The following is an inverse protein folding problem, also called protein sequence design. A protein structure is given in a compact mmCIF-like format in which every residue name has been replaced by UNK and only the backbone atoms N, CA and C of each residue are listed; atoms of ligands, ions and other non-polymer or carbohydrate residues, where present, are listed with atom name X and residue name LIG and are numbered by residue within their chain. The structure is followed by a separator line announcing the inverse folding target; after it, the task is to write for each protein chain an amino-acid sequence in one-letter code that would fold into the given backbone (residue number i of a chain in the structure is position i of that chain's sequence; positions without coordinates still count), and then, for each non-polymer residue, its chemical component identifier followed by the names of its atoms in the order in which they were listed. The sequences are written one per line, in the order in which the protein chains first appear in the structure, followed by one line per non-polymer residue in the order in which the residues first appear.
data_IF_014203729442
#
_entry.id   IF_014203729442
#
_cell.length_a   1.000
_cell.length_b   1.000
_cell.length_c   1.000
_cell.angle_alpha   90.00
_cell.angle_beta   90.00
_cell.angle_gamma   90.00
#
_symmetry.space_group_name_H-M   'P 1'
#
loop_
_entity.id
_entity.type
_entity.pdbx_description
1 polymer ?
#
# COMPACT_ATOMS: atom_id res chain seq x y z
N UNK A 1 -30.03 8.13 -23.15
CA UNK A 1 -30.78 7.70 -21.64
C UNK A 1 -30.89 9.46 -20.34
N UNK A 2 -31.30 9.31 -19.32
CA UNK A 2 -31.70 10.41 -18.68
C UNK A 2 -29.81 10.90 -18.20
N UNK A 3 -29.18 11.68 -17.72
CA UNK A 3 -28.24 12.26 -17.03
C UNK A 3 -28.12 11.21 -15.77
N UNK A 4 -29.19 11.14 -15.18
CA UNK A 4 -29.51 10.72 -13.77
C UNK A 4 -29.54 9.13 -13.97
N UNK A 5 -29.85 8.41 -14.98
CA UNK A 5 -29.85 7.10 -15.11
C UNK A 5 -28.29 6.22 -15.22
N UNK A 6 -27.68 7.42 -16.31
CA UNK A 6 -25.85 7.03 -16.30
C UNK A 6 -25.33 7.02 -15.36
N UNK A 7 -25.62 8.09 -14.27
CA UNK A 7 -24.86 8.23 -12.95
C UNK A 7 -25.37 6.35 -12.23
N UNK A 8 -26.62 6.18 -12.04
CA UNK A 8 -26.97 5.28 -11.01
C UNK A 8 -26.90 4.37 -11.67
N UNK A 9 -26.15 4.00 -13.37
CA UNK A 9 -26.35 2.62 -14.02
C UNK A 9 -24.12 2.46 -13.75
N UNK A 10 -23.47 3.95 -13.66
CA UNK A 10 -22.04 4.05 -13.24
C UNK A 10 -22.14 3.26 -11.97
N UNK A 11 -22.91 4.11 -10.75
CA UNK A 11 -22.58 3.51 -9.53
C UNK A 11 -23.14 2.20 -9.08
N UNK A 12 -24.18 1.35 -9.60
CA UNK A 12 -24.14 -0.14 -9.40
C UNK A 12 -22.55 -0.61 -10.20
N UNK A 13 -22.56 -0.02 -11.27
CA UNK A 13 -21.10 -0.91 -11.49
C UNK A 13 -20.19 -0.67 -10.69
N UNK A 14 -19.68 0.60 -9.81
CA UNK A 14 -18.74 0.83 -9.02
C UNK A 14 -18.62 0.06 -7.51
N UNK A 15 -20.29 -0.43 -7.51
CA UNK A 15 -20.48 -1.79 -6.41
C UNK A 15 -19.74 -2.95 -6.91
N UNK A 16 -20.76 -3.45 -8.23
CA UNK A 16 -20.57 -4.86 -8.62
C UNK A 16 -18.77 -4.85 -8.82
N UNK A 17 -18.16 -3.73 -9.34
CA UNK A 17 -16.90 -4.37 -9.06
C UNK A 17 -16.46 -4.10 -7.70
N UNK A 18 -17.02 -4.13 -6.84
CA UNK A 18 -16.31 -4.31 -5.40
C UNK A 18 -15.44 -3.40 -4.68
N UNK A 19 -15.66 -1.95 -5.10
CA UNK A 19 -15.68 -0.56 -4.48
C UNK A 19 -15.48 -0.32 -3.47
N UNK A 20 -15.39 0.19 -2.33
CA UNK A 20 -15.41 0.27 -0.75
C UNK A 20 -16.55 2.05 -1.26
N UNK A 21 -17.49 1.86 -0.24
CA UNK A 21 -18.95 2.96 0.00
C UNK A 21 -17.88 4.21 -0.48
N UNK A 22 -16.82 4.64 0.10
CA UNK A 22 -16.10 6.09 -0.25
C UNK A 22 -16.29 6.18 -1.42
N UNK A 23 -16.00 5.28 -2.43
CA UNK A 23 -15.94 5.26 -3.86
C UNK A 23 -17.32 4.93 -4.52
N UNK A 24 -18.65 5.15 -3.67
CA UNK A 24 -19.69 4.62 -4.59
C UNK A 24 -20.38 5.93 -4.28
N UNK A 25 -20.09 6.91 -4.95
CA UNK A 25 -20.84 8.51 -5.07
C UNK A 25 -20.53 9.27 -6.08
N UNK A 26 -21.55 10.49 -6.04
CA UNK A 26 -21.36 10.88 -7.89
C UNK A 26 -20.93 11.15 -8.36
N UNK A 27 -19.69 11.85 -7.09
CA UNK A 27 -18.14 12.09 -8.12
C UNK A 27 -17.57 11.49 -8.96
N UNK A 28 -17.21 9.96 -8.28
CA UNK A 28 -16.71 8.73 -8.63
C UNK A 28 -17.63 8.36 -9.98
N UNK A 29 -18.73 8.13 -10.33
CA UNK A 29 -19.62 7.84 -11.21
C UNK A 29 -19.23 8.70 -12.34
N UNK A 30 -19.25 10.36 -11.91
CA UNK A 30 -18.86 11.14 -13.07
C UNK A 30 -17.32 10.99 -13.50
N UNK A 31 -16.67 10.41 -12.86
CA UNK A 31 -15.64 10.16 -12.86
C UNK A 31 -15.44 8.92 -14.22
N UNK A 32 -15.52 8.25 -13.62
CA UNK A 32 -15.82 7.26 -14.59
C UNK A 32 -16.64 7.26 -15.66
N UNK A 33 -17.55 8.04 -15.99
CA UNK A 33 -18.67 7.94 -17.23
C UNK A 33 -17.19 9.43 -18.27
N UNK A 34 -15.95 10.35 -17.40
CA UNK A 34 -15.66 10.97 -18.11
C UNK A 34 -14.10 10.60 -18.91
N UNK A 35 -13.83 9.17 -17.82
CA UNK A 35 -12.76 8.37 -18.31
C UNK A 35 -13.01 7.27 -19.58
N UNK A 36 -14.29 7.34 -19.90
CA UNK A 36 -14.89 6.65 -21.07
C UNK A 36 -15.52 7.25 -22.06
N UNK A 37 -15.54 8.84 -22.22
CA UNK A 37 -16.15 9.56 -22.73
C UNK A 37 -17.83 9.53 -23.40
N UNK A 38 -18.45 8.59 -22.28
CA UNK A 38 -19.96 8.37 -22.07
C UNK A 38 -21.17 9.48 -21.79
N UNK A 39 -21.07 10.15 -22.81
CA UNK A 39 -21.76 11.54 -22.82
C UNK A 39 -23.53 11.13 -22.53
N UNK A 40 -24.72 11.75 -22.22
CA UNK A 40 -25.79 11.62 -21.71
C UNK A 40 -26.75 11.32 -22.75
N UNK A 41 -26.20 11.20 -24.45
CA UNK A 41 -27.13 10.62 -25.44
C UNK A 41 -25.72 9.51 -26.12
N UNK A 42 -25.27 9.13 -25.46
CA UNK A 42 -24.17 7.82 -25.94
C UNK A 42 -24.66 6.38 -25.24
N UNK A 43 -23.82 5.45 -25.51
CA UNK A 43 -24.49 4.33 -24.93
C UNK A 43 -23.14 3.34 -24.70
N UNK A 44 -23.48 2.58 -23.20
CA UNK A 44 -22.18 1.88 -22.87
C UNK A 44 -21.49 0.72 -24.01
N UNK A 45 -22.04 0.75 -25.27
CA UNK A 45 -21.31 -0.33 -25.96
C UNK A 45 -20.73 0.94 -27.05
N UNK A 46 -20.44 2.11 -26.88
CA UNK A 46 -19.53 2.68 -28.17
C UNK A 46 -18.50 3.61 -27.00
N UNK A 47 -18.07 3.29 -26.36
CA UNK A 47 -17.30 3.97 -25.55
C UNK A 47 -15.96 4.03 -26.01
N UNK A 48 -15.34 5.28 -25.31
CA UNK A 48 -13.79 5.97 -26.32
C UNK A 48 -12.97 5.53 -24.63
N UNK A 49 -11.92 6.03 -25.00
CA UNK A 49 -10.64 6.02 -24.40
C UNK A 49 -9.69 7.08 -23.93
N UNK A 50 -10.27 8.41 -23.89
CA UNK A 50 -9.83 9.52 -24.04
C UNK A 50 -8.39 9.11 -22.92
N UNK A 51 -7.58 10.15 -23.25
CA UNK A 51 -6.53 10.19 -22.19
C UNK A 51 -6.50 11.48 -21.66
N UNK A 52 -6.79 11.77 -20.08
CA UNK A 52 -7.13 12.64 -19.39
C UNK A 52 -6.84 13.14 -17.78
N UNK A 53 -6.75 14.06 -17.68
CA UNK A 53 -6.15 14.95 -16.58
C UNK A 53 -6.78 15.56 -15.85
N UNK A 54 -7.29 15.25 -14.54
CA UNK A 54 -8.01 16.08 -13.65
C UNK A 54 -8.58 17.04 -13.96
N UNK A 55 -8.23 18.06 -14.57
CA UNK A 55 -8.59 19.17 -14.57
C UNK A 55 -9.57 18.85 -16.30
N UNK A 56 -9.09 18.03 -17.00
CA UNK A 56 -9.59 17.74 -17.89
C UNK A 56 -11.26 17.38 -17.64
N UNK A 57 -11.07 16.29 -17.34
CA UNK A 57 -12.21 15.64 -15.86
C UNK A 57 -13.26 16.16 -15.59
N UNK A 58 -12.93 17.43 -14.83
CA UNK A 58 -13.91 18.37 -14.10
C UNK A 58 -14.31 19.25 -15.16
N UNK A 59 -13.84 20.01 -15.89
CA UNK A 59 -14.19 20.61 -17.25
C UNK A 59 -15.23 19.47 -17.86
N UNK A 60 -14.64 18.63 -18.38
CA UNK A 60 -15.59 17.33 -19.32
C UNK A 60 -16.94 17.20 -18.52
N UNK A 61 -17.00 16.97 -17.16
CA UNK A 61 -18.12 16.50 -16.05
C UNK A 61 -18.82 18.04 -16.13
N UNK A 62 -18.21 18.96 -16.15
CA UNK A 62 -19.24 20.51 -15.99
C UNK A 62 -19.91 20.66 -17.24
N UNK A 63 -19.36 20.31 -18.19
CA UNK A 63 -19.61 20.28 -19.98
C UNK A 63 -20.82 19.43 -20.01
N UNK A 64 -20.76 17.80 -20.03
CA UNK A 64 -21.77 17.30 -20.81
C UNK A 64 -23.10 16.68 -18.67
N UNK A 65 -22.43 16.75 -17.86
CA UNK A 65 -23.28 16.13 -16.83
C UNK A 65 -23.55 17.97 -15.68
N UNK A 66 -23.61 18.80 -16.04
CA UNK A 66 -24.00 20.03 -15.24
C UNK A 66 -23.72 20.13 -14.35
N UNK A 67 -22.10 19.58 -13.72
CA UNK A 67 -22.05 19.52 -13.04
C UNK A 67 -20.42 20.06 -12.12
N UNK A 68 -20.94 21.41 -12.04
CA UNK A 68 -19.27 22.10 -11.98
C UNK A 68 -18.78 22.16 -10.78
N UNK A 69 -17.16 21.81 -11.10
CA UNK A 69 -16.36 21.15 -9.35
C UNK A 69 -15.61 22.36 -9.27
N UNK A 70 -15.63 23.00 -8.09
CA UNK A 70 -14.45 24.37 -7.58
C UNK A 70 -13.10 23.97 -7.62
N UNK A 71 -12.25 24.87 -7.91
CA UNK A 71 -10.76 24.14 -7.89
C UNK A 71 -10.28 23.01 -7.12
N UNK A 72 -10.51 23.31 -5.92
CA UNK A 72 -9.87 22.61 -4.87
C UNK A 72 -10.67 21.18 -4.49
N UNK A 73 -11.21 20.86 -5.47
CA UNK A 73 -12.08 19.95 -5.86
C UNK A 73 -11.07 18.75 -6.64
N UNK A 74 -10.56 19.66 -7.18
CA UNK A 74 -9.72 18.58 -8.06
C UNK A 74 -8.44 17.49 -7.21
N UNK A 75 -8.23 18.12 -6.40
CA UNK A 75 -7.19 17.35 -5.46
C UNK A 75 -7.97 16.14 -5.22
N UNK A 76 -9.43 16.00 -4.68
CA UNK A 76 -10.81 15.25 -4.38
C UNK A 76 -10.14 14.19 -5.38
N UNK A 77 -10.96 14.63 -6.67
CA UNK A 77 -10.82 13.63 -7.91
C UNK A 77 -9.57 12.95 -7.57
N UNK A 78 -8.74 13.32 -7.93
CA UNK A 78 -7.12 13.08 -7.69
C UNK A 78 -7.05 11.68 -6.42
N UNK A 79 -7.21 12.22 -5.38
CA UNK A 79 -7.08 11.21 -4.30
C UNK A 79 -7.83 10.40 -3.75
N UNK A 80 -9.55 10.59 -3.76
CA UNK A 80 -10.39 9.92 -3.89
C UNK A 80 -11.25 9.32 -4.38
N UNK A 81 -10.97 9.23 -5.86
CA UNK A 81 -11.26 8.49 -6.99
C UNK A 81 -10.23 7.75 -7.38
N UNK A 82 -9.51 8.73 -8.10
CA UNK A 82 -8.74 8.28 -9.37
C UNK A 82 -7.51 7.37 -9.23
N UNK A 83 -6.81 7.87 -7.99
CA UNK A 83 -5.73 6.99 -7.14
C UNK A 83 -6.59 5.60 -7.03
N UNK A 84 -8.10 5.54 -6.38
CA UNK A 84 -8.53 4.23 -5.99
C UNK A 84 -8.96 3.53 -7.42
N UNK A 85 -9.54 4.04 -8.51
CA UNK A 85 -9.52 3.35 -9.33
C UNK A 85 -8.72 2.87 -10.01
N UNK A 86 -6.98 3.73 -9.96
CA UNK A 86 -5.84 3.02 -10.75
C UNK A 86 -5.18 1.89 -9.81
N UNK A 87 -5.63 1.79 -8.16
CA UNK A 87 -5.30 0.49 -7.23
C UNK A 87 -6.07 -0.37 -7.64
N UNK A 88 -7.71 -0.22 -8.20
CA UNK A 88 -8.37 -1.01 -8.05
C UNK A 88 -8.66 -1.44 -9.75
N UNK A 89 -7.44 -1.55 -10.75
CA UNK A 89 -7.10 -1.90 -11.89
C UNK A 89 -8.16 -1.11 -12.97
N UNK A 90 -9.19 -0.58 -12.44
CA UNK A 90 -9.89 0.44 -13.29
C UNK A 90 -9.54 1.44 -14.62
N UNK A 91 -8.46 2.02 -13.88
CA UNK A 91 -8.20 3.20 -14.71
C UNK A 91 -6.16 2.95 -14.72
N UNK A 92 -5.77 3.22 -15.86
CA UNK A 92 -4.22 3.14 -15.83
C UNK A 92 -3.78 5.06 -15.60
N UNK A 93 -2.60 4.76 -14.92
CA UNK A 93 -2.39 6.23 -14.60
C UNK A 93 -0.65 6.01 -15.70
N UNK A 94 -0.70 7.29 -16.73
CA UNK A 94 -0.26 8.18 -17.53
C UNK A 94 0.65 7.07 -18.66
N UNK A 95 -0.55 6.00 -19.14
CA UNK A 95 -0.21 5.18 -19.94
C UNK A 95 0.45 5.38 -21.42
N UNK A 96 0.58 6.63 -21.68
CA UNK A 96 1.03 7.66 -22.64
C UNK A 96 2.97 7.90 -22.71
N UNK A 97 3.04 7.79 -21.07
CA UNK A 97 4.48 8.28 -21.05
C UNK A 97 4.82 7.82 -19.03
N UNK A 98 5.16 6.60 -19.38
CA UNK A 98 5.65 5.58 -17.89
C UNK A 98 6.55 6.21 -16.74
N UNK A 99 7.34 6.99 -17.73
CA UNK A 99 8.65 7.57 -16.87
C UNK A 99 8.13 9.00 -16.21
N UNK A 100 6.77 9.23 -16.46
CA UNK A 100 6.25 10.55 -15.83
C UNK A 100 6.51 10.38 -14.77
N UNK A 101 6.93 11.61 -14.07
CA UNK A 101 6.58 11.66 -12.71
C UNK A 101 5.65 11.43 -11.73
N UNK A 102 5.18 11.10 -10.81
CA UNK A 102 3.83 11.01 -10.56
C UNK A 102 3.57 12.25 -9.85
N UNK A 103 4.39 12.90 -9.39
CA UNK A 103 3.88 14.66 -8.97
C UNK A 103 3.67 15.51 -10.48
N UNK A 104 3.84 14.85 -11.79
CA UNK A 104 3.82 16.25 -12.83
C UNK A 104 2.69 16.61 -12.88
N UNK A 105 2.35 17.94 -13.10
CA UNK A 105 0.68 18.75 -13.41
C UNK A 105 0.37 17.86 -14.30
N UNK A 106 1.21 17.26 -15.44
CA UNK A 106 0.76 16.83 -16.75
C UNK A 106 0.39 15.20 -16.20
N UNK A 107 0.05 14.92 -15.60
CA UNK A 107 -0.76 13.34 -14.99
C UNK A 107 -1.97 13.39 -15.51
N UNK A 108 -2.21 11.94 -16.94
CA UNK A 108 -3.18 12.07 -17.12
C UNK A 108 -3.76 10.47 -17.04
N UNK A 109 -5.07 10.05 -17.24
CA UNK A 109 -5.36 8.96 -16.60
C UNK A 109 -6.47 8.35 -18.37
N UNK A 110 -6.10 7.34 -17.91
CA UNK A 110 -6.78 6.21 -18.97
C UNK A 110 -8.15 5.37 -18.59
N UNK A 111 -8.88 4.76 -19.25
CA UNK A 111 -9.61 3.81 -18.38
C UNK A 111 -8.84 3.04 -19.02
N UNK A 112 -8.48 1.46 -18.76
CA UNK A 112 -8.02 0.12 -18.61
C UNK A 112 -8.82 -0.72 -19.65
N UNK A 113 -7.99 -1.49 -20.81
CA UNK A 113 -8.90 -1.48 -21.98
C UNK A 113 -9.57 -3.28 -21.36
N UNK A 114 -9.14 -3.99 -20.24
CA UNK A 114 -10.39 -4.76 -19.87
C UNK A 114 -11.31 -4.58 -19.05
N UNK A 115 -11.46 -3.13 -18.16
CA UNK A 115 -12.18 -2.69 -17.76
C UNK A 115 -13.43 -1.61 -18.59
N UNK A 116 -12.73 -1.32 -20.05
CA UNK A 116 -13.79 -0.95 -21.14
C UNK A 116 -14.21 -1.94 -21.40
N UNK A 117 -13.80 -3.01 -21.89
CA UNK A 117 -14.83 -4.48 -22.94
C UNK A 117 -15.56 -4.69 -21.47
N UNK A 118 -15.67 -4.68 -20.48
CA UNK A 118 -16.43 -5.08 -19.32
C UNK A 118 -17.48 -3.75 -19.63
N UNK A 119 -17.23 -2.87 -19.05
CA UNK A 119 -18.26 -1.51 -19.40
C UNK A 119 -19.25 -1.56 -20.46
N UNK A 120 -18.43 -2.37 -21.31
CA UNK A 120 -19.95 -2.33 -22.66
C UNK A 120 -20.22 -2.86 -23.27
N UNK A 121 -20.61 -4.16 -22.32
CA UNK A 121 -21.77 -5.29 -22.00
C UNK A 121 -22.68 -4.84 -21.13
N UNK A 122 -22.63 -3.87 -20.74
CA UNK A 122 -23.35 -2.99 -19.78
C UNK A 122 -24.95 -2.88 -20.30
N UNK A 123 -26.22 -3.58 -19.37
CA UNK A 123 -27.20 -3.57 -19.32
C UNK A 123 -27.69 -4.38 -20.83
N UNK A 124 -26.40 -5.64 -20.97
CA UNK A 124 -27.11 -6.39 -21.48
C UNK A 124 -26.69 -7.93 -20.85
N UNK A 125 -27.36 -9.31 -21.40
CA UNK A 125 -27.35 -10.60 -20.81
C UNK A 125 -25.70 -11.20 -20.55
N UNK A 126 -24.84 -10.39 -20.88
CA UNK A 126 -23.03 -10.68 -20.99
C UNK A 126 -22.70 -9.66 -19.80
N UNK A 127 -23.50 -9.39 -18.82
CA UNK A 127 -22.78 -8.56 -18.24
C UNK A 127 -22.15 -9.08 -16.87
N UNK A 128 -23.17 -10.42 -16.38
CA UNK A 128 -22.76 -11.10 -15.20
C UNK A 128 -21.60 -12.28 -15.08
N UNK A 129 -21.31 -12.81 -16.36
CA UNK A 129 -20.89 -13.73 -17.17
C UNK A 129 -19.40 -12.48 -17.16
N UNK A 130 -19.34 -11.57 -17.85
CA UNK A 130 -17.99 -10.85 -18.16
C UNK A 130 -17.68 -9.99 -16.48
N UNK A 131 -18.15 -10.00 -16.02
CA UNK A 131 -18.16 -9.33 -14.70
C UNK A 131 -17.76 -10.43 -13.80
N UNK A 132 -18.33 -11.32 -13.66
CA UNK A 132 -17.39 -12.38 -12.73
C UNK A 132 -15.97 -12.76 -13.35
N UNK A 133 -15.90 -13.12 -15.04
CA UNK A 133 -14.40 -13.58 -15.53
C UNK A 133 -13.47 -11.96 -15.60
N UNK A 134 -14.05 -11.24 -15.21
CA UNK A 134 -13.27 -9.80 -15.07
C UNK A 134 -12.69 -9.62 -13.65
N UNK A 135 -13.44 -10.34 -12.50
CA UNK A 135 -13.16 -10.41 -10.55
C UNK A 135 -12.05 -11.14 -10.99
N UNK A 136 -12.15 -12.60 -11.52
CA UNK A 136 -11.06 -13.54 -11.67
C UNK A 136 -10.04 -12.97 -12.05
N UNK A 137 -9.80 -12.50 -12.66
CA UNK A 137 -8.88 -11.94 -13.63
C UNK A 137 -7.94 -10.52 -12.83
N UNK A 138 -9.05 -10.27 -11.86
CA UNK A 138 -8.69 -8.99 -11.53
C UNK A 138 -7.74 -9.22 -10.21
N UNK A 139 -8.17 -10.15 -9.49
CA UNK A 139 -6.92 -10.72 -8.97
C UNK A 139 -5.24 -10.56 -9.29
N UNK A 140 -5.81 -11.72 -10.72
CA UNK A 140 -4.50 -11.49 -11.57
C UNK A 140 -3.67 -10.20 -12.06
N UNK A 141 -4.36 -9.41 -12.37
CA UNK A 141 -4.36 -7.85 -12.90
C UNK A 141 -3.52 -7.06 -11.56
N UNK A 142 -4.08 -6.84 -10.77
CA UNK A 142 -3.40 -6.58 -9.59
C UNK A 142 -2.61 -6.93 -8.86
N UNK A 143 -2.50 -8.32 -9.40
CA UNK A 143 -1.04 -9.25 -9.16
C UNK A 143 -0.27 -9.28 -10.11
N UNK A 144 -0.79 -8.46 -11.20
CA UNK A 144 0.73 -8.08 -12.11
C UNK A 144 0.99 -6.74 -11.99
N UNK A 145 0.26 -5.55 -11.65
CA UNK A 145 0.96 -4.59 -11.23
C UNK A 145 1.86 -4.48 -9.79
N UNK A 146 1.39 -5.43 -8.80
CA UNK A 146 1.86 -5.87 -7.70
C UNK A 146 3.36 -6.52 -8.12
N UNK A 147 3.18 -8.12 -9.76
CA UNK A 147 4.32 -9.10 -9.78
C UNK A 147 5.66 -7.67 -10.26
N UNK A 148 5.31 -6.56 -10.97
CA UNK A 148 6.32 -5.42 -11.49
C UNK A 148 6.94 -4.67 -9.93
N UNK A 149 6.75 -5.11 -8.75
CA UNK A 149 6.78 -4.70 -7.31
C UNK A 149 7.17 -5.67 -6.83
N UNK A 150 6.67 -7.40 -6.82
CA UNK A 150 7.58 -8.47 -5.77
C UNK A 150 8.54 -9.20 -6.37
N UNK A 151 8.59 -8.72 -7.82
CA UNK A 151 9.66 -9.18 -8.70
C UNK A 151 11.54 -8.81 -7.72
N UNK A 152 11.20 -8.20 -6.48
CA UNK A 152 12.05 -7.38 -5.80
C UNK A 152 12.38 -8.14 -4.63
N UNK A 153 10.85 -9.42 -4.44
CA UNK A 153 11.10 -10.06 -2.37
C UNK A 153 11.97 -11.00 -2.58
N UNK A 154 12.98 -11.08 -1.66
CA UNK A 154 13.76 -12.18 -1.23
C UNK A 154 13.22 -12.68 0.45
N UNK A 155 12.88 -14.00 0.61
CA UNK A 155 12.19 -14.20 1.29
C UNK A 155 13.06 -13.85 2.96
N UNK A 156 12.66 -14.00 4.06
CA UNK A 156 13.52 -14.12 5.16
C UNK A 156 13.89 -15.42 5.46
N UNK A 157 15.04 -15.76 5.56
CA UNK A 157 15.90 -17.07 6.37
C UNK A 157 15.64 -17.15 7.92
N UNK A 158 14.92 -18.12 8.22
CA UNK A 158 14.73 -18.67 9.32
C UNK A 158 15.83 -19.65 9.47
N UNK A 159 16.75 -19.43 10.53
CA UNK A 159 18.22 -20.55 10.90
C UNK A 159 17.78 -21.96 10.81
N UNK A 160 18.38 -22.70 10.33
CA UNK A 160 18.07 -24.07 10.34
C UNK A 160 17.05 -24.87 9.80
N UNK A 161 15.94 -23.70 8.98
CA UNK A 161 14.95 -24.40 8.48
C UNK A 161 13.30 -24.58 9.51
N UNK A 162 14.01 -23.80 11.22
CA UNK A 162 12.95 -24.05 11.90
C UNK A 162 11.51 -23.60 11.78
N UNK A 163 10.53 -24.38 12.10
CA UNK A 163 9.01 -23.79 12.16
C UNK A 163 8.70 -22.78 12.95
N UNK A 164 8.40 -21.57 12.40
CA UNK A 164 8.00 -20.39 13.55
C UNK A 164 6.67 -20.68 13.66
N UNK A 165 6.38 -20.74 15.37
CA UNK A 165 4.96 -21.50 16.15
C UNK A 165 4.86 -19.75 16.29
N UNK A 166 3.76 -19.74 16.28
CA UNK A 166 2.41 -18.45 16.90
C UNK A 166 1.36 -18.83 17.38
N UNK A 167 0.57 -18.08 18.38
CA UNK A 167 -0.28 -18.22 18.62
C UNK A 167 -1.54 -17.22 17.65
N UNK A 168 -3.14 -17.79 17.84
CA UNK A 168 -3.44 -17.01 17.32
C UNK A 168 -4.16 -15.82 17.59
N UNK A 169 -4.12 -14.82 17.02
CA UNK A 169 -4.67 -13.74 17.42
C UNK A 169 -3.93 -12.27 16.44
N UNK A 170 -4.75 -11.59 16.60
CA UNK A 170 -4.39 -10.30 15.58
C UNK A 170 -2.52 -9.70 16.02
N UNK A 171 -2.14 -9.85 17.33
CA UNK A 171 -0.73 -9.40 17.35
C UNK A 171 -0.05 -10.97 17.03
N UNK A 172 0.11 -11.79 16.41
CA UNK A 172 0.76 -13.08 16.22
C UNK A 172 0.33 -12.45 14.97
N UNK A 173 -0.82 -12.22 14.46
CA UNK A 173 -1.21 -12.27 12.73
C UNK A 173 -0.09 -11.23 11.75
N UNK A 174 -0.09 -10.35 13.12
CA UNK A 174 0.78 -8.99 12.30
C UNK A 174 2.69 -9.09 12.55
N UNK A 175 2.71 -9.85 13.63
CA UNK A 175 4.31 -10.78 13.66
C UNK A 175 4.62 -11.17 12.03
N UNK A 176 3.44 -12.74 11.81
CA UNK A 176 4.11 -13.19 10.89
C UNK A 176 3.75 -12.16 9.27
N UNK A 177 3.21 -10.91 9.50
CA UNK A 177 3.32 -10.23 8.61
C UNK A 177 4.47 -9.16 7.90
N UNK A 178 5.19 -8.98 9.37
CA UNK A 178 6.24 -8.34 9.53
C UNK A 178 7.40 -9.53 8.70
N UNK A 179 7.39 -10.63 9.07
CA UNK A 179 8.02 -11.68 8.69
C UNK A 179 8.02 -12.13 6.75
N UNK A 180 6.79 -12.35 6.55
CA UNK A 180 6.30 -12.51 5.48
C UNK A 180 6.37 -11.15 4.40
N UNK A 181 5.74 -10.55 4.28
CA UNK A 181 5.47 -9.34 3.57
C UNK A 181 6.45 -7.61 3.51
N UNK A 182 6.74 -7.36 5.16
CA UNK A 182 7.53 -6.28 5.42
C UNK A 182 8.83 -6.73 4.72
N UNK A 183 9.60 -8.15 5.84
CA UNK A 183 10.95 -8.07 5.53
C UNK A 183 11.34 -8.45 4.05
N UNK A 184 10.53 -9.51 3.67
CA UNK A 184 10.98 -9.71 2.01
C UNK A 184 10.95 -8.26 1.03
N UNK A 185 10.71 -6.86 1.33
CA UNK A 185 10.55 -6.02 0.86
C UNK A 185 11.58 -4.94 1.36
N UNK A 186 11.47 -4.96 2.82
CA UNK A 186 12.11 -3.93 3.15
C UNK A 186 13.79 -4.18 4.14
N UNK A 187 13.65 -5.32 4.03
CA UNK A 187 15.04 -6.32 4.49
C UNK A 187 15.36 -7.62 3.43
N UNK A 188 15.35 -7.42 2.40
CA UNK A 188 15.56 -8.64 1.54
C UNK A 188 16.58 -9.65 1.73
N UNK A 189 16.56 -10.86 2.20
CA UNK A 189 17.21 -11.74 2.53
C UNK A 189 18.03 -11.76 4.30
N UNK A 190 17.33 -11.07 5.00
CA UNK A 190 17.96 -10.64 6.26
C UNK A 190 17.43 -12.07 7.14
N UNK A 191 18.12 -12.33 8.06
CA UNK A 191 17.80 -13.10 8.62
C UNK A 191 16.94 -12.99 10.17
N UNK A 192 15.63 -13.58 10.25
CA UNK A 192 15.24 -13.97 12.08
C UNK A 192 16.38 -14.08 12.92
N UNK A 193 16.10 -13.02 13.84
CA UNK A 193 16.96 -13.20 14.85
C UNK A 193 15.96 -13.60 16.21
N UNK A 194 14.81 -12.96 16.27
CA UNK A 194 13.68 -13.17 17.41
C UNK A 194 12.61 -12.89 17.08
N UNK A 195 11.42 -13.75 17.33
CA UNK A 195 9.94 -13.43 17.34
C UNK A 195 9.42 -14.26 18.54
N UNK A 196 9.18 -12.74 19.28
CA UNK A 196 8.16 -13.04 20.34
C UNK A 196 6.64 -12.58 20.42
N UNK A 197 6.19 -14.08 20.70
CA UNK A 197 4.85 -13.72 20.76
C UNK A 197 3.83 -13.83 22.03
N UNK A 198 2.73 -12.96 22.66
CA UNK A 198 1.92 -12.36 23.79
C UNK A 198 1.36 -13.56 24.75
N UNK A 199 1.46 -14.99 23.71
CA UNK A 199 1.42 -16.14 24.78
C UNK A 199 2.73 -16.79 25.06
N UNK A 200 2.51 -17.48 26.28
CA UNK A 200 3.38 -17.93 27.30
C UNK A 200 4.63 -18.82 26.49
N UNK A 201 4.60 -18.75 25.13
CA UNK A 201 5.42 -19.85 24.49
C UNK A 201 6.48 -18.82 22.98
N UNK A 202 7.60 -18.18 23.39
CA UNK A 202 8.63 -17.88 22.53
C UNK A 202 8.59 -18.47 21.38
N UNK A 203 7.86 -18.02 20.29
CA UNK A 203 7.76 -18.36 19.04
C UNK A 203 9.22 -18.59 18.24
N UNK A 204 10.42 -17.86 18.46
CA UNK A 204 11.88 -18.01 17.62
C UNK A 204 13.06 -17.09 18.33
N UNK A 205 14.11 -17.68 19.01
CA UNK A 205 15.36 -16.84 19.12
C UNK A 205 16.73 -17.85 18.49
N UNK A 206 17.15 -16.46 18.01
CA UNK A 206 18.71 -17.34 17.61
C UNK A 206 19.53 -16.47 18.61
N UNK A 207 20.04 -17.04 19.67
CA UNK A 207 20.58 -15.98 20.42
C UNK A 207 22.16 -16.36 20.20
N UNK A 208 22.74 -17.25 19.33
CA UNK A 208 23.88 -17.66 19.27
C UNK A 208 24.16 -16.41 18.36
N UNK A 209 23.54 -16.17 16.79
CA UNK A 209 23.58 -15.05 16.24
C UNK A 209 23.26 -13.70 17.12
N UNK A 210 22.49 -13.83 17.64
CA UNK A 210 22.42 -12.06 18.37
C UNK A 210 24.31 -11.92 19.48
N UNK A 211 24.44 -13.21 20.24
CA UNK A 211 25.43 -12.64 20.65
C UNK A 211 26.65 -12.80 20.00
N UNK A 212 26.97 -13.11 18.56
CA UNK A 212 28.28 -12.76 17.57
C UNK A 212 27.75 -10.97 17.38
N UNK A 213 26.61 -10.75 17.54
CA UNK A 213 26.56 -9.08 17.01
C UNK A 213 27.18 -8.55 18.49
N UNK A 214 27.39 -8.76 19.43
CA UNK A 214 27.88 -8.19 20.83
C UNK A 214 26.53 -7.89 21.52
N UNK A 215 25.30 -8.03 21.31
CA UNK A 215 24.27 -8.32 22.13
C UNK A 215 24.07 -9.39 22.96
N UNK A 216 23.73 -8.99 24.03
CA UNK A 216 23.86 -10.08 25.24
C UNK A 216 22.40 -9.94 25.94
N UNK A 217 21.28 -10.80 26.24
CA UNK A 217 20.05 -10.35 26.89
C UNK A 217 19.36 -11.30 27.57
N UNK A 218 20.00 -10.76 29.25
CA UNK A 218 19.19 -11.81 30.10
C UNK A 218 17.60 -11.95 30.39
N UNK A 219 17.17 -11.20 30.10
CA UNK A 219 15.72 -10.79 30.17
C UNK A 219 14.93 -10.36 28.63
N UNK A 220 13.85 -11.57 28.69
CA UNK A 220 13.14 -11.31 27.08
C UNK A 220 12.18 -10.60 27.24
N UNK A 221 11.44 -10.22 28.40
CA UNK A 221 10.33 -9.17 28.53
C UNK A 221 10.93 -7.68 28.07
N UNK A 222 12.53 -7.62 27.62
CA UNK A 222 12.63 -6.19 26.94
C UNK A 222 12.67 -6.42 25.83
N UNK A 223 12.81 -7.05 24.96
CA UNK A 223 12.88 -7.62 23.38
C UNK A 223 11.61 -6.52 22.57
N UNK A 224 12.23 -6.59 21.68
CA UNK A 224 11.14 -6.05 20.21
C UNK A 224 10.26 -7.36 20.08
N UNK A 225 9.36 -7.11 19.19
CA UNK A 225 8.69 -8.28 18.90
C UNK A 225 9.12 -9.08 17.45
N UNK A 226 9.86 -8.28 16.71
CA UNK A 226 10.74 -8.92 16.01
C UNK A 226 12.04 -8.41 15.87
N UNK A 227 12.96 -9.18 15.21
CA UNK A 227 14.17 -9.16 15.54
C UNK A 227 14.76 -9.28 13.85
N UNK A 228 15.63 -8.53 13.20
CA UNK A 228 15.74 -8.89 11.30
C UNK A 228 17.08 -8.65 11.19
N UNK A 229 18.03 -9.54 11.09
CA UNK A 229 19.96 -8.85 10.87
C UNK A 229 19.68 -9.36 9.31
N UNK A 230 20.12 -8.14 8.98
CA UNK A 230 20.51 -7.40 7.43
C UNK A 230 22.04 -7.44 7.27
N UNK A 231 22.93 -8.76 7.06
CA UNK A 231 24.14 -9.10 6.74
C UNK A 231 24.49 -8.17 5.99
N UNK A 232 23.69 -7.81 4.66
CA UNK A 232 24.51 -7.25 3.66
C UNK A 232 24.84 -5.68 3.68
N UNK A 233 24.21 -5.12 4.70
CA UNK A 233 23.82 -3.82 5.27
C UNK A 233 24.54 -3.47 6.20
N UNK A 234 24.83 -5.08 7.16
CA UNK A 234 24.95 -4.66 8.55
C UNK A 234 24.24 -4.43 9.66
N UNK A 235 22.65 -4.32 9.53
CA UNK A 235 21.96 -3.69 10.04
C UNK A 235 21.05 -4.88 10.90
N UNK A 236 20.55 -4.25 11.91
CA UNK A 236 19.61 -5.05 13.03
C UNK A 236 18.34 -3.93 13.26
N UNK A 237 17.27 -4.81 12.34
CA UNK A 237 16.05 -4.07 12.53
C UNK A 237 15.35 -4.53 13.83
N UNK A 238 15.15 -3.73 14.52
CA UNK A 238 13.79 -4.45 15.71
C UNK A 238 12.91 -3.25 15.30
N UNK A 239 11.98 -4.39 15.49
CA UNK A 239 10.40 -4.10 15.27
C UNK A 239 9.10 -4.27 16.26
N UNK A 240 8.40 -3.81 16.82
CA UNK A 240 7.37 -3.46 17.39
C UNK A 240 6.12 -3.99 16.50
N UNK A 241 5.13 -4.79 16.76
CA UNK A 241 4.00 -5.05 16.52
C UNK A 241 2.64 -4.46 17.15
N UNK A 242 2.27 -3.20 16.83
CA UNK A 242 1.48 -2.64 17.15
C UNK A 242 0.27 -3.14 17.13
N UNK A 243 -0.25 -4.09 17.67
CA UNK A 243 -2.29 -3.66 18.06
C UNK A 243 -3.09 -3.38 18.68
N UNK A 244 -2.28 -3.13 20.38
CA UNK A 244 -3.28 -3.08 21.16
C UNK A 244 -2.49 -2.20 22.39
N UNK A 245 -0.91 -2.38 22.48
CA UNK A 245 0.26 -2.10 22.96
C UNK A 245 1.11 -0.78 22.27
N UNK A 246 1.78 0.24 22.96
CA UNK A 246 2.36 1.47 22.42
C UNK A 246 2.71 1.00 21.49
N UNK A 247 3.43 2.22 20.50
CA UNK A 247 4.02 2.04 19.59
C UNK A 247 6.00 2.26 20.52
N UNK A 248 7.30 2.64 19.18
CA UNK A 248 8.49 2.72 19.80
C UNK A 248 8.49 4.23 19.70
N UNK A 249 7.47 4.57 21.16
CA UNK A 249 7.71 5.91 21.56
C UNK A 249 9.25 6.13 22.27
N UNK A 250 9.13 7.54 22.60
CA UNK A 250 10.60 8.03 23.00
C UNK A 250 11.72 7.59 23.42
N UNK A 251 10.49 6.66 24.57
CA UNK A 251 11.19 6.31 26.01
C UNK A 251 11.65 4.82 25.63
N UNK A 252 10.65 4.16 24.43
CA UNK A 252 10.44 2.68 24.42
C UNK A 252 12.27 3.10 23.45
N UNK A 253 12.42 3.79 22.56
CA UNK A 253 13.32 3.70 21.74
C UNK A 253 14.86 4.21 22.42
N UNK A 254 14.77 4.97 23.74
CA UNK A 254 16.29 5.06 24.57
C UNK A 254 16.58 3.45 25.21
N UNK A 255 15.18 2.69 25.60
CA UNK A 255 15.23 1.61 26.34
C UNK A 255 15.85 0.53 25.68
N UNK A 256 15.64 0.52 23.82
CA UNK A 256 16.03 -0.21 22.86
C UNK A 256 17.52 -0.15 22.60
N UNK A 257 17.80 1.54 22.49
CA UNK A 257 19.09 2.35 22.20
C UNK A 257 19.27 1.76 23.30
N UNK A 258 19.64 1.43 24.42
CA UNK A 258 20.37 1.47 25.40
C UNK A 258 20.74 -0.45 25.76
N UNK A 259 19.67 -1.26 25.74
CA UNK A 259 19.76 -2.50 25.54
C UNK A 259 20.90 -3.16 24.09
N UNK A 260 20.43 -2.99 22.87
CA UNK A 260 21.57 -3.29 21.77
C UNK A 260 22.81 -1.68 21.61
N UNK A 261 23.09 -1.24 22.84
CA UNK A 261 24.05 0.10 22.69
C UNK A 261 25.39 -0.43 22.65
N UNK A 262 25.47 -2.28 22.56
CA UNK A 262 26.69 -3.02 22.13
C UNK A 262 26.83 -3.64 21.01
N UNK A 263 25.62 -3.58 19.76
CA UNK A 263 25.51 -4.16 18.89
C UNK A 263 26.81 -3.42 18.20
N UNK A 264 28.03 -4.36 16.86
CA UNK A 264 28.10 -4.28 16.07
C UNK A 264 27.17 -3.75 14.85
N UNK A 265 26.08 -4.02 14.68
CA UNK A 265 25.36 -3.94 13.91
C UNK A 265 24.65 -2.61 13.61
N UNK A 266 24.20 -2.01 12.89
CA UNK A 266 23.57 -0.24 12.82
C UNK A 266 22.08 -0.87 13.47
N UNK A 267 21.21 -0.19 14.49
CA UNK A 267 19.88 -0.27 14.67
C UNK A 267 19.23 0.26 13.63
N UNK A 268 18.14 -0.42 13.38
CA UNK A 268 16.68 0.41 12.56
C UNK A 268 15.55 0.11 13.46
N UNK A 269 14.86 1.49 14.11
CA UNK A 269 13.83 0.75 15.07
C UNK A 269 12.67 0.90 13.86
N UNK A 270 11.56 0.30 13.98
CA UNK A 270 10.07 0.07 13.51
C UNK A 270 9.32 0.17 14.44
N UNK A 271 8.34 0.69 13.67
CA UNK A 271 6.59 -0.14 14.61
C UNK A 271 5.83 -0.28 13.36
N UNK A 272 5.34 -1.75 13.56
CA UNK A 272 4.44 -1.93 12.53
C UNK A 272 2.87 -2.23 13.11
N UNK A 273 2.27 -1.83 12.41
CA UNK A 273 0.65 -1.68 12.60
C UNK A 273 -0.05 -2.39 11.48
N UNK A 274 -1.72 -3.11 11.70
CA UNK A 274 -2.39 -3.76 10.65
C UNK A 274 -2.92 -2.66 9.87
N UNK A 275 -3.29 -1.20 10.17
CA UNK A 275 -3.39 -0.35 9.25
C UNK A 275 -2.94 1.20 9.58
N UNK A 276 -2.85 1.90 9.11
CA UNK A 276 -2.59 3.54 9.05
C UNK A 276 -4.09 4.33 9.94
N UNK A 277 -5.14 3.60 9.78
CA UNK A 277 -6.50 3.61 10.99
C UNK A 277 -5.87 3.69 12.52
N UNK A 278 -5.03 2.07 12.24
CA UNK A 278 -4.95 1.69 14.13
C UNK A 278 -3.77 2.54 14.35
N UNK A 279 -2.78 2.56 13.08
CA UNK A 279 -1.68 4.37 13.53
C UNK A 279 -2.19 5.57 13.97
N UNK A 280 -3.25 5.54 13.59
CA UNK A 280 -3.46 6.61 13.63
C UNK A 280 -3.92 7.52 15.36
N UNK A 281 -3.97 6.13 15.72
CA UNK A 281 -4.50 6.06 17.43
C UNK A 281 -3.14 6.39 17.93
N UNK A 282 -2.06 6.40 17.65
CA UNK A 282 -0.62 6.30 18.14
C UNK A 282 0.07 7.24 17.46
N UNK A 283 -0.19 7.76 16.72
CA UNK A 283 0.55 9.05 15.82
C UNK A 283 1.23 9.90 16.43
N UNK A 284 0.59 10.44 17.59
CA UNK A 284 1.39 11.53 18.41
C UNK A 284 3.01 11.08 19.25
N UNK A 285 2.49 9.86 19.10
CA UNK A 285 3.53 9.21 20.75
C UNK A 285 4.90 8.29 20.00
N UNK A 286 4.74 8.03 18.62
CA UNK A 286 5.79 7.52 17.31
C UNK A 286 6.82 8.11 17.39
N UNK A 287 8.08 7.77 18.22
CA UNK A 287 9.37 8.33 17.97
C UNK A 287 9.97 9.09 16.59
N UNK A 288 10.52 9.99 16.87
CA UNK A 288 11.14 10.59 15.28
C UNK A 288 12.79 9.61 15.57
N UNK A 289 13.08 9.60 14.42
CA UNK A 289 14.26 8.63 14.14
C UNK A 289 13.98 6.95 13.69
N UNK A 290 12.51 7.63 13.58
CA UNK A 290 11.89 5.48 13.35
C UNK A 290 11.11 5.25 12.13
N UNK A 291 11.11 3.73 11.71
CA UNK A 291 10.03 3.65 10.49
C UNK A 291 8.93 3.18 11.33
N UNK A 292 7.76 3.48 9.79
CA UNK A 292 6.55 2.55 10.37
C UNK A 292 6.23 2.39 9.36
N UNK A 293 5.30 0.63 9.38
CA UNK A 293 5.10 0.11 8.25
C UNK A 293 3.52 -0.24 8.13
N UNK A 294 2.31 -0.42 7.63
CA UNK A 294 1.40 -1.00 7.49
C UNK A 294 0.97 -1.83 6.75
N UNK A 295 0.45 -2.89 7.15
CA UNK A 295 0.00 -4.56 6.74
C UNK A 295 -0.99 -3.63 6.02
N UNK A 296 -1.74 -3.41 5.94
CA UNK A 296 -3.00 -2.55 4.46
C UNK A 296 -2.21 -1.95 3.45
N UNK A 297 -0.98 -1.49 3.90
CA UNK A 297 0.02 -0.49 2.64
C UNK A 297 1.18 -1.47 2.78
N UNK A 298 1.14 -2.69 2.15
CA UNK A 298 2.85 -3.26 2.24
C UNK A 298 3.92 -3.03 1.66
N UNK A 299 3.60 -1.71 0.28
CA UNK A 299 4.81 -1.77 -0.51
C UNK A 299 4.97 -0.92 0.17
N UNK A 300 4.89 -0.24 1.00
CA UNK A 300 5.27 1.57 1.40
C UNK A 300 5.68 1.11 3.15
N UNK A 301 6.67 2.40 3.25
CA UNK A 301 7.35 2.61 4.46
C UNK A 301 7.08 3.99 4.49
N UNK A 302 7.00 4.44 6.25
CA UNK A 302 6.94 5.57 6.50
C UNK A 302 8.21 6.66 7.22
N UNK A 303 8.68 7.13 7.57
CA UNK A 303 9.69 7.65 8.00
C UNK A 303 9.65 8.68 8.61
N UNK A 304 9.65 8.61 10.07
CA UNK A 304 9.67 9.56 11.30
C UNK A 304 10.63 10.26 11.00
N UNK A 305 11.34 11.01 10.22
CA UNK A 305 12.64 11.97 10.70
C UNK A 305 12.33 13.18 10.32
N UNK A 306 13.64 14.17 10.61
CA UNK A 306 13.92 15.18 9.84
C UNK A 306 14.43 15.52 8.08
N UNK A 307 14.97 16.12 7.69
CA UNK A 307 15.68 16.36 6.49
C UNK A 307 16.21 15.15 5.66
N UNK A 308 16.68 14.90 6.55
CA UNK A 308 17.67 13.05 5.43
C UNK A 308 17.34 12.75 4.50
N UNK A 309 15.82 12.54 3.91
CA UNK A 309 15.06 11.77 3.09
C UNK A 309 13.94 13.61 1.97
N UNK A 310 14.37 14.90 2.53
CA UNK A 310 14.10 15.64 1.74
C UNK A 310 14.12 15.68 0.30
N UNK A 311 13.17 14.94 -0.69
CA UNK A 311 14.12 15.36 -1.97
C UNK A 311 12.74 14.31 -2.89
N UNK A 312 12.37 15.06 -4.50
CA UNK A 312 11.67 14.77 -5.09
C UNK A 312 11.88 13.21 -5.74
N UNK A 313 10.60 12.38 -5.12
CA UNK A 313 10.47 10.98 -5.48
C UNK A 313 10.72 11.04 -6.97
N UNK A 314 11.05 12.09 -8.29
CA UNK A 314 10.83 11.29 -9.72
C UNK A 314 12.37 11.89 -9.58
N UNK A 315 13.16 11.90 -8.92
CA UNK A 315 14.54 12.14 -9.56
C UNK A 315 15.14 10.86 -10.53
N UNK A 316 15.64 10.95 -11.17
CA UNK A 316 16.49 10.23 -12.18
C UNK A 316 17.77 9.51 -11.43
N UNK A 317 18.50 8.44 -11.42
CA UNK A 317 19.45 7.85 -10.68
C UNK A 317 20.62 8.68 -11.30
N UNK A 318 21.95 9.23 -10.57
CA UNK A 318 22.87 9.76 -10.87
C UNK A 318 23.58 9.02 -11.65
N UNK A 319 24.20 9.70 -12.93
CA UNK A 319 24.97 9.21 -14.27
C UNK A 319 26.15 8.94 -13.31
N UNK A 320 26.40 7.28 -13.40
CA UNK A 320 27.85 6.55 -13.17
C UNK A 320 28.77 7.51 -13.98
N UNK A 321 29.92 8.32 -13.07
CA UNK A 321 31.05 8.24 -13.00
C UNK A 321 32.06 7.45 -12.81
#
# INVERSE_FOLDING_TARGET
MSKQKLIDEALQILADLGLPPAQRNERSALTLLALVDLRPDGKWSELKEPLMGVTPIMEWIGKHYDKVYAPNTRETIRRQTLHQFVDAGIALYNPDDPLRSVNSPKAVYQIAPDCKALLQTQGTGKWDAKLLAYLEQWQTLADRYAREREMNMIPVKIPGGKELKLSPGEHSELIRDIIEQFAPRFAPGSVLVYAGDTGEKMGFFDEDLLRSLGVTVDNHGKMPDVILFWKERNWLLLVESVTSHGPVDGKRHEELAKLFAKSTAGLVYATAFPSRTTMAKYLPDIAWETEVWTADAPTHLIHFNGDRFLGPHSAAPPAAS
#
